data_IF_516397633142
#
_entry.id   IF_516397633142
#
_cell.length_a   1.000
_cell.length_b   1.000
_cell.length_c   1.000
_cell.angle_alpha   90.00
_cell.angle_beta   90.00
_cell.angle_gamma   90.00
#
_symmetry.space_group_name_H-M   'P 1'
#
loop_
_entity.id
_entity.type
_entity.pdbx_description
1 polymer ?
#
# COMPACT_ATOMS: atom_id res chain seq x y z
N UNK A 1 9.94 14.99 18.47
CA UNK A 1 8.50 14.68 19.11
C UNK A 1 9.53 16.29 19.87
N UNK A 2 10.67 16.24 20.07
CA UNK A 2 10.50 17.91 21.40
C UNK A 2 11.08 19.11 20.22
N UNK A 3 11.69 18.67 18.95
CA UNK A 3 11.28 20.25 17.99
C UNK A 3 10.04 20.44 17.36
N UNK A 4 9.35 19.47 17.37
CA UNK A 4 7.81 19.57 16.64
C UNK A 4 7.31 20.28 17.79
N UNK A 5 7.16 19.71 18.67
CA UNK A 5 6.79 20.51 20.22
C UNK A 5 7.01 21.83 20.03
N UNK A 6 7.98 22.11 19.91
CA UNK A 6 8.65 23.61 19.99
C UNK A 6 8.48 24.52 18.92
N UNK A 7 8.08 24.18 17.96
CA UNK A 7 7.45 24.09 16.70
C UNK A 7 6.35 25.27 16.94
N UNK A 8 5.41 24.19 17.55
CA UNK A 8 4.21 23.94 17.61
C UNK A 8 3.69 25.17 18.45
N UNK A 9 4.51 25.59 19.41
CA UNK A 9 4.57 26.43 20.84
C UNK A 9 4.79 27.98 20.58
N UNK A 10 5.48 27.78 19.27
CA UNK A 10 5.93 29.26 18.78
C UNK A 10 4.84 29.55 17.42
N UNK A 11 3.63 28.88 17.60
CA UNK A 11 2.09 28.86 16.41
C UNK A 11 2.59 28.82 15.12
N UNK A 12 3.69 27.83 14.92
CA UNK A 12 3.99 27.22 13.68
C UNK A 12 2.79 26.59 13.02
N UNK A 13 2.20 26.42 12.30
CA UNK A 13 1.24 25.37 11.30
C UNK A 13 2.28 24.04 11.66
N UNK A 14 1.96 22.81 11.82
CA UNK A 14 2.19 21.30 11.91
C UNK A 14 1.52 20.43 10.96
N UNK A 15 2.73 20.02 10.20
CA UNK A 15 1.84 19.12 8.81
C UNK A 15 2.26 18.11 9.59
N UNK A 16 1.81 16.85 9.16
CA UNK A 16 1.92 14.97 9.31
C UNK A 16 1.30 14.68 8.26
N UNK A 17 1.79 13.07 7.95
CA UNK A 17 1.29 12.53 7.22
C UNK A 17 1.44 10.93 7.71
N UNK A 18 0.50 9.99 7.31
CA UNK A 18 0.72 8.84 7.82
C UNK A 18 -0.85 7.93 7.29
N UNK A 19 -0.34 6.82 7.86
CA UNK A 19 -1.61 5.52 7.26
C UNK A 19 -2.49 5.39 8.28
N UNK A 20 -3.62 5.49 8.06
CA UNK A 20 -4.81 5.46 9.43
C UNK A 20 -5.12 3.83 9.94
N UNK A 21 -4.79 3.52 10.84
CA UNK A 21 -5.04 2.05 11.46
C UNK A 21 -6.55 2.69 12.85
N UNK A 22 -7.70 2.17 11.96
CA UNK A 22 -8.94 2.55 12.91
C UNK A 22 -9.19 1.27 14.37
N UNK A 23 -9.44 1.48 15.38
CA UNK A 23 -9.30 0.72 16.70
C UNK A 23 -11.06 0.64 16.62
N UNK A 24 -11.12 -0.89 17.69
CA UNK A 24 -12.40 -1.27 17.72
C UNK A 24 -13.35 -0.02 18.12
N UNK A 25 -12.69 0.84 19.02
CA UNK A 25 -13.70 1.69 19.97
C UNK A 25 -14.03 3.23 18.91
N UNK A 26 -13.48 2.77 17.59
CA UNK A 26 -13.65 4.05 16.07
C UNK A 26 -13.08 5.00 16.25
N UNK A 27 -11.73 5.18 16.87
CA UNK A 27 -10.94 6.53 16.75
C UNK A 27 -9.48 5.93 16.36
N UNK A 28 -8.82 6.20 15.68
CA UNK A 28 -7.96 5.76 14.82
C UNK A 28 -6.31 6.88 15.13
N UNK A 29 -5.56 6.06 14.74
CA UNK A 29 -4.22 6.40 14.77
C UNK A 29 -3.71 6.41 13.47
N UNK A 30 -2.83 7.40 13.22
CA UNK A 30 -1.66 7.42 11.72
C UNK A 30 -0.35 6.80 12.11
N UNK A 31 0.32 5.60 11.44
CA UNK A 31 0.98 5.09 11.72
C UNK A 31 2.12 5.30 10.45
N UNK A 32 3.04 5.61 11.30
CA UNK A 32 4.70 6.15 10.36
C UNK A 32 5.08 4.79 9.42
N UNK A 33 5.75 4.88 8.01
CA UNK A 33 6.33 3.83 7.46
C UNK A 33 7.95 3.95 8.78
N UNK A 34 8.05 5.02 9.07
CA UNK A 34 9.58 4.95 9.87
C UNK A 34 9.85 3.57 10.97
N UNK A 35 8.60 3.44 11.53
CA UNK A 35 8.09 2.21 12.37
C UNK A 35 7.95 1.10 11.82
N UNK A 36 7.80 0.95 10.71
CA UNK A 36 7.37 -0.23 10.02
C UNK A 36 5.69 -0.30 10.07
N UNK A 37 4.93 0.62 10.32
CA UNK A 37 3.27 0.80 10.59
C UNK A 37 3.57 0.24 12.06
N UNK A 38 4.28 -0.01 12.82
CA UNK A 38 3.77 -0.53 14.35
C UNK A 38 3.18 0.61 15.05
N UNK A 39 2.95 0.54 16.63
CA UNK A 39 2.30 1.18 17.17
C UNK A 39 3.77 1.87 17.90
N UNK A 40 3.29 3.39 18.09
CA UNK A 40 4.36 4.43 18.49
C UNK A 40 4.05 5.45 19.54
N UNK A 41 5.05 6.03 20.26
CA UNK A 41 4.77 7.11 21.04
C UNK A 41 4.33 8.12 20.27
N UNK A 42 4.75 8.70 19.04
CA UNK A 42 4.92 9.23 17.97
C UNK A 42 3.53 9.63 17.10
N UNK A 43 2.71 8.49 17.09
CA UNK A 43 1.46 8.46 16.43
C UNK A 43 0.42 9.72 16.76
N UNK A 44 -0.34 10.02 15.63
CA UNK A 44 -1.14 10.51 15.72
C UNK A 44 -2.52 10.63 15.58
N UNK A 45 -3.11 10.37 16.92
CA UNK A 45 -4.23 10.60 17.43
C UNK A 45 -5.65 11.02 15.93
N UNK A 46 -6.61 10.45 15.72
CA UNK A 46 -7.71 11.06 14.68
C UNK A 46 -9.12 10.47 15.86
N UNK A 47 -9.92 11.55 15.89
CA UNK A 47 -11.09 11.26 16.61
C UNK A 47 -12.22 10.68 15.62
N UNK A 48 -13.06 9.91 16.65
CA UNK A 48 -13.94 9.48 15.82
C UNK A 48 -15.34 10.23 14.62
N UNK A 49 -15.30 11.36 15.00
CA UNK A 49 -16.09 12.19 14.13
C UNK A 49 -15.20 12.39 13.56
N UNK A 50 -13.96 12.66 12.71
CA UNK A 50 -13.33 12.89 11.96
C UNK A 50 -13.29 11.82 10.80
N UNK A 51 -13.25 10.26 11.43
CA UNK A 51 -13.96 8.93 10.67
C UNK A 51 -14.89 9.15 10.11
N UNK A 52 -15.45 9.33 10.56
CA UNK A 52 -17.34 9.36 10.20
C UNK A 52 -16.98 10.38 9.09
N UNK A 53 -17.04 11.58 9.85
CA UNK A 53 -17.07 12.70 8.72
C UNK A 53 -16.49 12.48 7.22
N UNK A 54 -15.21 11.83 6.94
CA UNK A 54 -14.66 11.54 6.16
C UNK A 54 -14.64 10.44 5.12
N UNK A 55 -15.65 9.64 6.27
CA UNK A 55 -15.97 7.79 5.68
C UNK A 55 -13.85 7.39 5.69
N UNK A 56 -13.43 7.77 6.47
CA UNK A 56 -12.14 7.12 6.71
C UNK A 56 -12.12 5.34 7.19
N UNK A 57 -11.57 4.56 6.26
CA UNK A 57 -10.94 3.29 6.60
C UNK A 57 -9.29 2.78 7.19
N UNK A 58 -9.44 1.85 8.06
CA UNK A 58 -8.00 1.43 7.89
C UNK A 58 -7.41 1.10 6.88
N UNK A 59 -5.84 1.78 6.66
CA UNK A 59 -5.42 1.80 5.19
C UNK A 59 -5.33 3.06 4.93
N UNK A 60 -6.22 3.90 4.96
CA UNK A 60 -6.03 5.30 4.13
C UNK A 60 -5.01 6.00 4.44
N UNK A 61 -4.00 6.65 3.35
CA UNK A 61 -3.15 7.67 3.63
C UNK A 61 -3.86 8.74 4.16
N UNK A 62 -3.42 9.23 4.95
CA UNK A 62 -4.06 10.91 5.21
C UNK A 62 -2.78 12.04 5.51
N UNK A 63 -3.05 13.28 4.99
CA UNK A 63 -2.05 14.40 5.08
C UNK A 63 -2.70 15.25 5.88
N UNK A 64 -2.49 15.96 6.79
CA UNK A 64 -3.13 17.26 7.04
C UNK A 64 -2.42 17.75 8.61
N UNK A 65 -2.91 18.57 9.19
CA UNK A 65 -3.02 19.79 10.04
C UNK A 65 -2.55 19.27 11.69
N UNK A 66 -1.68 19.09 12.43
CA UNK A 66 -2.08 18.38 13.26
C UNK A 66 -1.80 19.58 14.76
N UNK A 67 -1.98 19.18 16.00
CA UNK A 67 -1.95 20.09 17.37
C UNK A 67 -1.18 19.36 18.66
N UNK A 68 0.00 19.95 19.20
CA UNK A 68 0.81 19.09 20.28
C UNK A 68 -0.30 18.92 21.13
N UNK A 69 -0.26 17.47 22.12
CA UNK A 69 -1.18 16.77 22.69
C UNK A 69 -0.91 18.49 24.44
N UNK A 70 -2.28 18.08 24.77
CA UNK A 70 -2.73 19.01 25.89
C UNK A 70 -2.43 18.29 26.92
N UNK A 71 -2.48 19.20 27.98
CA UNK A 71 -2.70 18.53 29.72
C UNK A 71 -3.20 17.37 29.66
N UNK A 72 -2.96 15.74 29.96
CA UNK A 72 -3.14 14.91 30.37
C UNK A 72 -3.19 14.28 28.80
N UNK A 73 -3.13 14.39 27.44
CA UNK A 73 -3.23 13.65 26.34
C UNK A 73 -1.92 13.30 26.20
N UNK A 74 -1.43 12.22 25.61
CA UNK A 74 -0.54 11.47 25.56
C UNK A 74 0.39 12.15 24.16
N UNK A 75 -0.76 11.87 22.68
CA UNK A 75 -0.51 12.11 21.58
C UNK A 75 -0.87 13.17 20.69
N UNK A 76 -0.08 13.53 19.61
CA UNK A 76 -0.69 14.63 18.85
C UNK A 76 -1.85 14.18 18.59
N UNK A 77 -2.41 15.20 18.07
CA UNK A 77 -4.19 15.30 17.52
C UNK A 77 -4.16 15.74 16.23
N UNK A 78 -4.88 15.38 14.92
CA UNK A 78 -5.22 15.38 13.84
C UNK A 78 -6.06 16.76 14.12
N UNK A 79 -6.01 18.47 13.71
CA UNK A 79 -6.65 19.18 13.71
C UNK A 79 -7.86 18.99 12.24
N UNK A 80 -7.25 18.90 10.65
CA UNK A 80 -7.49 19.44 9.37
C UNK A 80 -7.11 18.23 9.04
N UNK A 81 -7.81 17.58 8.27
CA UNK A 81 -7.90 16.70 6.96
C UNK A 81 -7.33 17.89 6.15
N UNK A 82 -6.39 17.72 5.09
CA UNK A 82 -6.09 18.11 4.35
C UNK A 82 -6.22 17.38 2.91
N UNK A 83 -5.62 15.89 3.31
CA UNK A 83 -5.67 14.64 2.12
C UNK A 83 -5.88 13.77 2.79
N UNK A 84 -6.70 13.05 1.48
CA UNK A 84 -7.39 11.29 1.86
C UNK A 84 -6.66 10.88 0.43
N UNK A 85 -5.58 9.66 0.84
CA UNK A 85 -5.17 8.99 -0.50
C UNK A 85 -4.70 9.94 -1.75
N UNK A 86 -3.83 11.10 -1.55
CA UNK A 86 -3.38 12.26 -2.47
C UNK A 86 -4.30 12.93 -2.74
N UNK A 87 -5.75 12.59 -2.85
CA UNK A 87 -6.75 13.45 -2.65
C UNK A 87 -7.78 14.21 -1.93
N UNK A 88 -8.39 15.51 -2.28
CA UNK A 88 -9.04 16.02 -1.32
C UNK A 88 -10.12 15.91 -0.45
N UNK A 89 -10.37 15.82 0.96
CA UNK A 89 -11.10 14.70 1.79
C UNK A 89 -12.48 14.78 1.23
N UNK A 90 -12.98 15.09 0.30
CA UNK A 90 -14.68 15.28 0.05
C UNK A 90 -14.61 14.43 -1.37
N UNK A 91 -13.55 13.96 -1.90
CA UNK A 91 -13.61 12.85 -2.90
C UNK A 91 -13.45 11.78 -1.78
N UNK A 92 -13.12 11.32 -0.92
CA UNK A 92 -12.84 10.46 0.22
C UNK A 92 -14.22 9.34 0.34
N UNK A 93 -15.40 10.39 0.23
CA UNK A 93 -16.74 9.67 0.40
C UNK A 93 -16.85 9.08 -0.89
N UNK A 94 -16.51 8.91 -2.07
CA UNK A 94 -17.21 8.60 -2.88
C UNK A 94 -16.21 7.30 -3.35
N UNK A 95 -15.33 6.94 -2.55
CA UNK A 95 -14.54 5.70 -2.71
C UNK A 95 -15.23 4.16 -3.07
N UNK A 96 -14.90 3.83 -3.35
CA UNK A 96 -14.76 2.40 -3.92
C UNK A 96 -14.32 1.69 -2.86
N UNK A 97 -14.43 0.80 -1.81
CA UNK A 97 -13.74 -0.11 -1.05
C UNK A 97 -13.59 -1.37 -1.79
N UNK A 98 -12.64 -2.00 -1.58
CA UNK A 98 -12.01 -2.84 -2.07
C UNK A 98 -12.85 -4.24 -1.86
N UNK A 99 -13.75 -4.20 -0.96
CA UNK A 99 -14.57 -5.62 -0.69
C UNK A 99 -15.93 -5.68 -1.88
N UNK A 100 -16.31 -4.20 -2.50
CA UNK A 100 -16.86 -3.61 -3.40
C UNK A 100 -16.23 -3.94 -4.78
N UNK A 101 -15.16 -4.12 -5.24
CA UNK A 101 -14.35 -4.70 -6.58
C UNK A 101 -15.28 -5.85 -7.06
N UNK A 102 -15.32 -5.80 -8.28
CA UNK A 102 -15.91 -7.33 -8.98
C UNK A 102 -14.44 -8.15 -9.55
N UNK A 103 -14.55 -8.53 -8.57
CA UNK A 103 -13.15 -9.51 -9.23
C UNK A 103 -13.21 -10.23 -10.63
N UNK A 104 -11.92 -9.81 -11.25
CA UNK A 104 -11.91 -10.64 -12.54
C UNK A 104 -11.33 -11.52 -12.88
N UNK A 105 -11.06 -12.50 -13.30
CA UNK A 105 -10.32 -13.43 -14.11
C UNK A 105 -9.23 -12.42 -14.98
N UNK A 106 -7.21 -13.13 -14.78
CA UNK A 106 -6.92 -12.48 -15.43
C UNK A 106 -6.73 -12.80 -16.99
N UNK A 107 -7.65 -11.87 -17.64
CA UNK A 107 -7.89 -11.60 -19.40
C UNK A 107 -6.43 -11.01 -20.03
N UNK A 108 -5.51 -10.58 -19.55
CA UNK A 108 -4.43 -10.22 -20.28
C UNK A 108 -3.28 -10.91 -19.63
N UNK A 109 -2.53 -11.64 -20.77
CA UNK A 109 -1.89 -12.98 -20.67
C UNK A 109 -0.25 -11.73 -20.65
N UNK A 110 0.68 -12.76 -19.52
CA UNK A 110 1.89 -12.29 -19.59
C UNK A 110 2.82 -13.14 -20.47
N UNK A 111 3.03 -12.51 -21.71
CA UNK A 111 3.67 -13.13 -22.91
C UNK A 111 4.96 -13.76 -22.07
N UNK A 112 5.85 -14.57 -22.23
CA UNK A 112 6.70 -14.70 -21.82
C UNK A 112 7.81 -15.52 -22.55
N UNK A 113 7.28 -15.91 -24.10
CA UNK A 113 8.24 -16.25 -25.07
C UNK A 113 8.96 -14.91 -25.50
N UNK A 114 10.62 -14.74 -25.95
CA UNK A 114 11.15 -13.64 -26.53
C UNK A 114 11.87 -13.81 -27.89
N UNK A 115 11.52 -12.80 -28.88
CA UNK A 115 12.64 -13.24 -30.00
C UNK A 115 14.22 -13.31 -29.99
N UNK A 116 14.51 -14.70 -28.74
CA UNK A 116 15.66 -14.66 -28.59
C UNK A 116 16.32 -16.22 -29.34
N UNK A 117 17.53 -16.56 -29.74
CA UNK A 117 18.07 -17.55 -29.80
C UNK A 117 18.59 -18.48 -28.68
N UNK A 118 17.57 -18.66 -27.60
CA UNK A 118 18.65 -18.77 -26.49
C UNK A 118 17.64 -19.82 -26.09
N UNK A 119 18.02 -21.08 -25.21
CA UNK A 119 17.53 -21.86 -24.10
C UNK A 119 16.20 -20.85 -23.17
N UNK A 120 16.74 -20.08 -23.28
CA UNK A 120 15.55 -19.41 -22.40
C UNK A 120 14.18 -19.19 -23.19
N UNK A 121 14.63 -18.84 -24.21
CA UNK A 121 12.89 -19.00 -24.72
C UNK A 121 12.56 -19.84 -25.05
N UNK A 122 12.82 -21.24 -25.11
CA UNK A 122 12.52 -22.33 -25.42
C UNK A 122 11.64 -22.69 -23.86
N UNK A 123 11.97 -22.43 -22.80
CA UNK A 123 11.37 -22.35 -21.72
C UNK A 123 10.15 -21.46 -21.04
N UNK A 124 10.32 -19.89 -21.73
CA UNK A 124 8.94 -19.05 -22.15
C UNK A 124 8.16 -19.94 -22.85
N UNK A 125 8.29 -19.88 -24.01
CA UNK A 125 7.22 -20.98 -25.27
C UNK A 125 6.64 -21.81 -24.50
N UNK A 126 7.49 -22.87 -24.35
CA UNK A 126 6.62 -24.00 -23.51
C UNK A 126 5.69 -23.79 -22.75
N UNK A 127 5.99 -22.66 -21.46
CA UNK A 127 4.73 -22.08 -20.53
C UNK A 127 3.84 -21.62 -20.79
N UNK A 128 4.22 -20.36 -22.00
CA UNK A 128 2.87 -19.56 -22.91
C UNK A 128 2.30 -21.06 -23.46
N UNK A 129 2.49 -21.85 -23.95
CA UNK A 129 1.53 -23.01 -24.40
C UNK A 129 0.90 -23.84 -23.51
N UNK A 130 1.86 -24.29 -22.56
CA UNK A 130 1.10 -25.39 -21.66
C UNK A 130 0.39 -24.71 -20.54
N UNK A 131 0.94 -23.59 -20.12
CA UNK A 131 0.25 -23.23 -18.94
C UNK A 131 0.06 -21.61 -19.13
N UNK A 132 -0.35 -20.94 -19.96
CA UNK A 132 -0.15 -19.27 -19.57
C UNK A 132 -1.00 -18.82 -18.31
N UNK A 133 0.35 -17.95 -18.25
CA UNK A 133 -0.57 -16.72 -17.40
C UNK A 133 -0.77 -15.62 -17.47
N UNK A 134 -1.90 -15.39 -16.20
CA UNK A 134 -2.35 -13.92 -16.99
C UNK A 134 -1.65 -12.93 -16.23
N UNK A 135 -1.98 -11.64 -15.86
CA UNK A 135 -1.62 -10.26 -15.15
C UNK A 135 -2.37 -10.28 -14.02
N UNK A 136 -1.93 -10.22 -12.59
CA UNK A 136 -2.66 -10.84 -11.21
C UNK A 136 -3.02 -11.83 -11.33
N UNK A 137 -2.36 -12.91 -11.80
CA UNK A 137 -2.64 -14.60 -11.60
C UNK A 137 -1.87 -15.06 -9.90
N UNK A 138 -2.41 -15.79 -9.50
CA UNK A 138 -1.69 -16.27 -8.55
C UNK A 138 -1.00 -17.40 -9.43
N UNK A 139 0.27 -18.10 -8.96
CA UNK A 139 0.67 -19.45 -9.23
C UNK A 139 1.33 -20.26 -8.51
N UNK A 140 1.68 -21.11 -8.36
CA UNK A 140 2.10 -22.30 -7.68
C UNK A 140 3.20 -23.21 -8.76
N UNK A 141 4.67 -22.74 -8.35
CA UNK A 141 5.67 -23.60 -8.93
C UNK A 141 5.51 -25.15 -7.93
N UNK A 142 5.51 -26.20 -8.46
CA UNK A 142 5.90 -27.61 -7.48
C UNK A 142 6.81 -28.14 -8.29
N UNK A 143 7.95 -28.45 -7.78
CA UNK A 143 8.82 -29.07 -8.13
C UNK A 143 9.45 -30.02 -7.31
N UNK A 144 10.14 -31.60 -7.65
CA UNK A 144 11.31 -32.04 -6.91
C UNK A 144 12.48 -30.78 -6.62
N UNK A 145 13.66 -31.36 -5.43
CA UNK A 145 14.58 -30.70 -5.25
C UNK A 145 15.71 -30.73 -6.62
N UNK A 146 16.38 -29.79 -7.12
CA UNK A 146 17.26 -29.82 -8.35
C UNK A 146 16.72 -30.10 -9.21
N UNK A 147 15.37 -30.16 -9.66
CA UNK A 147 14.56 -30.34 -10.79
C UNK A 147 14.71 -28.85 -11.64
N UNK A 148 15.60 -27.78 -11.63
CA UNK A 148 15.59 -26.49 -12.31
C UNK A 148 14.91 -25.81 -12.37
N UNK A 149 13.85 -25.22 -10.70
CA UNK A 149 12.98 -24.52 -10.53
C UNK A 149 13.45 -23.29 -10.35
N UNK A 150 14.65 -22.86 -9.97
CA UNK A 150 15.13 -21.32 -9.65
C UNK A 150 16.11 -21.22 -11.54
N UNK A 151 16.11 -21.89 -12.12
CA UNK A 151 16.28 -21.74 -13.11
C UNK A 151 15.13 -21.37 -14.21
N UNK A 152 13.75 -22.23 -13.89
CA UNK A 152 12.85 -21.54 -14.61
C UNK A 152 11.99 -20.35 -14.10
N UNK A 153 12.22 -19.78 -13.10
CA UNK A 153 11.77 -18.70 -12.36
C UNK A 153 12.67 -17.70 -12.79
N UNK A 154 14.33 -17.50 -12.64
CA UNK A 154 15.21 -16.62 -14.07
C UNK A 154 14.54 -16.38 -15.12
N UNK A 155 14.53 -17.41 -15.76
CA UNK A 155 14.14 -17.52 -17.09
C UNK A 155 12.85 -16.31 -17.15
N UNK A 156 11.56 -17.02 -16.63
CA UNK A 156 10.26 -16.18 -16.19
C UNK A 156 10.92 -14.48 -15.82
N UNK A 157 11.52 -13.96 -15.11
CA UNK A 157 12.01 -13.35 -14.23
C UNK A 157 12.44 -12.43 -15.49
N UNK A 158 13.73 -12.77 -16.65
CA UNK A 158 14.17 -12.13 -17.71
C UNK A 158 12.94 -11.68 -18.17
N UNK A 159 12.21 -12.76 -18.69
CA UNK A 159 10.71 -12.61 -19.74
C UNK A 159 10.40 -11.76 -19.27
N UNK A 160 9.96 -11.62 -18.07
CA UNK A 160 8.51 -10.57 -17.23
C UNK A 160 9.51 -9.16 -18.22
N UNK A 161 10.66 -8.81 -16.82
CA UNK A 161 11.49 -7.62 -17.04
C UNK A 161 11.60 -7.23 -18.66
N UNK A 162 11.91 -8.31 -19.94
CA UNK A 162 12.11 -7.95 -21.21
C UNK A 162 10.85 -7.92 -22.11
N UNK A 163 9.76 -8.03 -21.67
CA UNK A 163 8.35 -7.80 -22.39
C UNK A 163 7.49 -7.12 -21.50
N UNK A 164 7.59 -6.95 -20.41
CA UNK A 164 6.25 -6.02 -19.37
C UNK A 164 7.69 -5.21 -18.56
N UNK A 165 8.39 -4.46 -18.88
CA UNK A 165 8.82 -3.24 -17.91
C UNK A 165 8.20 -2.77 -17.33
N UNK A 166 6.90 -2.39 -17.14
CA UNK A 166 5.91 -1.30 -16.64
C UNK A 166 5.80 -2.09 -15.17
#
# INVERSE_FOLDING_TARGET
FAIIKKRAKAGEQVFADGVLEILPDGFGFLRSPDTSYTASTDDIYISPSQVRRFNLHTGDSIEGEIRTPKDGERYFALIKVDKVNGEPPENAKSKILFENLTPLHPDKPLKLEREIKAEENLTGRVIDIMAPIGKGQRGLIISPPKAGKTVLMQHMAHALTSNHPD
#
